data_IF_914985517836
#
_entry.id   IF_914985517836
#
_cell.length_a   1.000
_cell.length_b   1.000
_cell.length_c   1.000
_cell.angle_alpha   90.00
_cell.angle_beta   90.00
_cell.angle_gamma   90.00
#
_symmetry.space_group_name_H-M   'P 1'
#
loop_
_entity.id
_entity.type
_entity.pdbx_description
1 polymer ?
#
# COMPACT_ATOMS: atom_id res chain seq x y z
N UNK A 1 -18.43 -4.00 6.60
CA UNK A 1 -18.69 -3.46 5.24
C UNK A 1 -18.16 -4.29 4.24
N UNK A 2 -18.54 -3.78 2.67
CA UNK A 2 -18.30 -4.11 1.50
C UNK A 2 -17.72 -3.09 0.84
N UNK A 3 -17.20 -3.45 0.02
CA UNK A 3 -16.20 -1.82 -0.71
C UNK A 3 -15.84 -2.72 -1.70
N UNK A 4 -16.44 -1.48 -3.25
CA UNK A 4 -15.80 -1.98 -4.32
C UNK A 4 -14.46 -0.81 -4.44
N UNK A 5 -13.54 -1.12 -5.58
CA UNK A 5 -12.43 -0.69 -5.92
C UNK A 5 -12.21 0.91 -6.38
N UNK A 6 -12.96 1.31 -6.50
CA UNK A 6 -13.58 3.19 -7.48
C UNK A 6 -14.19 3.73 -5.90
N UNK A 7 -14.32 3.06 -5.28
CA UNK A 7 -14.92 3.62 -4.06
C UNK A 7 -13.60 3.81 -2.68
N UNK A 8 -12.51 2.58 -2.87
CA UNK A 8 -11.19 2.30 -2.48
C UNK A 8 -10.64 3.59 -2.79
N UNK A 9 -10.75 4.00 -4.28
CA UNK A 9 -10.08 5.08 -4.60
C UNK A 9 -9.98 5.79 -4.11
N UNK A 10 -11.24 6.86 -4.03
CA UNK A 10 -12.11 8.01 -3.46
C UNK A 10 -11.61 7.75 -2.11
N UNK A 11 -11.47 6.72 -1.35
CA UNK A 11 -11.16 7.20 0.29
C UNK A 11 -9.87 6.82 0.41
N UNK A 12 -8.86 6.41 -0.21
CA UNK A 12 -7.44 6.55 -0.44
C UNK A 12 -6.83 7.93 -0.62
N UNK A 13 -7.57 8.03 -1.31
CA UNK A 13 -7.29 9.55 -2.04
C UNK A 13 -6.18 10.80 -1.43
N UNK A 14 -7.04 11.09 -0.41
CA UNK A 14 -5.99 12.00 0.69
C UNK A 14 -4.89 11.81 0.92
N UNK A 15 -4.15 10.25 1.26
CA UNK A 15 -3.14 9.72 1.53
C UNK A 15 -2.36 9.35 0.13
N UNK A 16 -3.17 9.07 -0.83
CA UNK A 16 -2.00 9.25 -2.31
C UNK A 16 -1.31 10.17 -2.48
N UNK A 17 -0.26 10.48 -2.73
CA UNK A 17 0.39 11.46 -3.65
C UNK A 17 0.76 11.17 -4.86
N UNK A 18 1.16 11.78 -5.77
CA UNK A 18 1.79 11.61 -7.41
C UNK A 18 3.03 12.74 -7.23
N UNK A 19 3.88 11.75 -7.36
CA UNK A 19 5.43 12.24 -8.27
C UNK A 19 5.18 13.16 -9.49
N UNK A 20 5.71 13.79 -9.73
CA UNK A 20 6.19 15.06 -11.04
C UNK A 20 5.88 14.30 -12.30
N UNK A 21 6.56 12.89 -12.51
CA UNK A 21 7.40 11.80 -13.36
C UNK A 21 6.78 10.01 -12.91
N UNK A 22 6.65 10.37 -11.52
CA UNK A 22 6.83 9.11 -10.96
C UNK A 22 5.41 8.29 -10.62
N UNK A 23 5.32 7.35 -10.06
CA UNK A 23 3.90 6.19 -9.39
C UNK A 23 3.66 7.35 -8.40
N UNK A 24 2.20 6.53 -7.94
CA UNK A 24 1.51 7.38 -6.90
C UNK A 24 2.21 6.67 -5.40
N UNK A 25 2.21 7.26 -4.52
CA UNK A 25 2.62 6.67 -3.72
C UNK A 25 2.22 7.18 -2.27
N UNK A 26 2.72 6.63 -1.19
CA UNK A 26 1.88 6.30 0.18
C UNK A 26 3.29 6.34 0.94
N UNK A 27 3.21 7.45 1.83
CA UNK A 27 4.08 7.81 3.29
C UNK A 27 4.10 6.64 4.16
N UNK A 28 5.03 6.14 4.46
CA UNK A 28 5.45 5.37 5.46
C UNK A 28 4.39 5.77 6.85
N UNK A 29 4.69 7.13 6.97
CA UNK A 29 3.28 7.42 8.35
C UNK A 29 2.23 7.25 7.92
N UNK A 30 1.64 7.39 6.99
CA UNK A 30 0.31 7.24 6.80
C UNK A 30 -0.21 6.05 6.53
N UNK A 31 0.57 4.78 6.62
CA UNK A 31 0.18 3.53 6.27
C UNK A 31 -0.65 3.23 7.39
N UNK A 32 -0.38 3.29 8.48
CA UNK A 32 -0.91 3.22 10.05
C UNK A 32 -2.77 3.86 9.22
N UNK A 33 -2.81 5.09 8.85
CA UNK A 33 -4.29 5.84 8.89
C UNK A 33 -5.03 4.88 8.09
N UNK A 34 -4.33 5.01 6.70
CA UNK A 34 -4.87 4.16 5.61
C UNK A 34 -5.08 2.72 6.39
N UNK A 35 -4.28 1.84 6.80
CA UNK A 35 -4.81 0.70 7.54
C UNK A 35 -6.40 0.85 7.94
N UNK A 36 -6.11 1.93 9.34
CA UNK A 36 -7.18 1.85 10.46
C UNK A 36 -8.59 2.17 9.23
N UNK A 37 -8.35 2.92 8.50
CA UNK A 37 -9.18 3.33 7.74
C UNK A 37 -10.01 1.65 6.40
N UNK A 38 -9.25 1.07 6.33
CA UNK A 38 -9.43 0.04 5.43
C UNK A 38 -10.27 -1.22 6.31
N UNK A 39 -9.38 -1.05 7.63
CA UNK A 39 -9.87 -2.31 8.20
C UNK A 39 -11.69 -2.77 8.81
N UNK A 40 -12.12 -1.59 8.38
CA UNK A 40 -13.88 -1.74 8.22
C UNK A 40 -14.33 -2.40 7.53
N UNK A 41 -13.88 -2.70 5.94
CA UNK A 41 -14.27 -3.20 4.92
C UNK A 41 -13.96 -4.90 5.20
N UNK A 42 -14.24 -5.78 5.24
CA UNK A 42 -14.18 -6.83 5.15
C UNK A 42 -13.85 -7.72 3.94
N UNK A 43 -14.11 -7.33 2.73
CA UNK A 43 -13.09 -7.67 1.25
C UNK A 43 -12.23 -6.91 1.47
N UNK A 44 -11.57 -6.23 2.19
CA UNK A 44 -10.50 -5.65 1.56
C UNK A 44 -9.21 -6.43 2.40
N UNK A 45 -8.05 -6.06 1.85
CA UNK A 45 -7.03 -6.36 2.50
C UNK A 45 -5.99 -5.43 1.90
N UNK A 46 -5.10 -5.22 3.20
CA UNK A 46 -3.79 -4.40 2.78
C UNK A 46 -2.87 -5.64 3.04
N UNK A 47 -1.82 -4.86 2.19
CA UNK A 47 -0.37 -5.61 2.08
C UNK A 47 1.09 -4.74 1.92
N UNK A 48 1.57 -4.77 2.06
CA UNK A 48 3.14 -4.85 1.80
C UNK A 48 4.32 -5.58 1.12
N UNK A 49 4.12 -5.71 -0.59
CA UNK A 49 4.80 -6.02 -1.30
C UNK A 49 6.07 -4.98 -1.60
N UNK A 50 7.17 -6.00 -2.28
CA UNK A 50 8.08 -5.68 -3.21
C UNK A 50 7.05 -5.23 -4.54
N UNK A 51 7.95 -4.12 -4.75
CA UNK A 51 7.64 -3.52 -6.09
C UNK A 51 7.98 -4.37 -7.35
N UNK A 52 6.94 -4.31 -8.64
CA UNK A 52 7.04 -5.58 -9.57
C UNK A 52 8.34 -5.53 -10.58
N UNK A 53 8.88 -4.18 -10.25
CA UNK A 53 10.12 -4.05 -10.58
C UNK A 53 11.61 -5.08 -10.20
N UNK A 54 11.09 -5.42 -8.89
CA UNK A 54 12.15 -5.36 -7.88
C UNK A 54 13.54 -4.58 -8.01
N UNK A 55 13.25 -3.39 -7.95
CA UNK A 55 14.01 -2.28 -7.81
C UNK A 55 14.77 -1.65 -6.44
N UNK A 56 14.82 -2.78 -5.51
CA UNK A 56 14.67 -2.56 -4.10
C UNK A 56 13.62 -1.61 -3.49
N UNK A 57 12.74 -1.24 -4.15
CA UNK A 57 11.56 -0.54 -3.66
C UNK A 57 10.22 -1.46 -2.71
N UNK A 58 9.41 -0.83 -2.13
CA UNK A 58 8.68 -1.71 -1.16
C UNK A 58 7.53 -0.92 -2.07
N UNK A 59 5.68 -1.39 -1.98
CA UNK A 59 4.71 -1.18 -2.72
C UNK A 59 3.80 -1.71 -1.24
N UNK A 60 2.55 -0.10 -1.02
CA UNK A 60 1.38 -0.74 -0.09
C UNK A 60 0.29 -1.20 -1.43
N UNK A 61 0.13 -3.04 -1.11
CA UNK A 61 -1.07 -3.47 -1.91
C UNK A 61 -2.06 -3.24 -1.47
N UNK A 62 -3.22 -2.69 -1.92
CA UNK A 62 -4.87 -2.81 -1.21
C UNK A 62 -5.27 -4.02 -2.67
N UNK A 63 -6.13 -4.75 -2.09
CA UNK A 63 -6.66 -5.89 -2.82
C UNK A 63 -8.49 -5.62 -2.13
N UNK A 64 -9.11 -5.71 -3.21
CA UNK A 64 -10.73 -5.74 -2.89
C UNK A 64 -11.39 -6.77 -3.55
N UNK A 65 -11.83 -7.89 -2.87
CA UNK A 65 -12.68 -9.03 -3.27
C UNK A 65 -13.93 -9.00 -3.27
N UNK A 66 -14.29 -8.63 -4.41
CA UNK A 66 -15.94 -8.51 -4.99
C UNK A 66 -15.56 -9.01 -6.58
N UNK A 67 -16.80 -9.45 -6.20
CA UNK A 67 -17.48 -10.04 -8.18
C UNK A 67 -17.73 -8.61 -8.80
N UNK A 68 -16.94 -8.98 -10.38
CA UNK A 68 -17.55 -7.91 -11.23
C UNK A 68 -16.77 -5.97 -10.43
N UNK A 69 -16.62 -6.20 -9.37
CA UNK A 69 -15.70 -4.48 -8.93
C UNK A 69 -14.56 -4.76 -8.40
N UNK A 70 -14.00 -6.05 -8.11
CA UNK A 70 -12.57 -6.67 -7.20
C UNK A 70 -11.45 -5.73 -7.82
N UNK A 71 -10.44 -5.61 -7.74
CA UNK A 71 -8.88 -5.16 -7.85
C UNK A 71 -8.12 -5.36 -7.08
N UNK A 72 -6.59 -4.59 -7.67
CA UNK A 72 -5.42 -4.13 -6.57
C UNK A 72 -5.38 -2.75 -7.14
N UNK A 73 -5.03 -1.91 -6.02
CA UNK A 73 -4.52 -1.04 -5.97
C UNK A 73 -3.19 -1.04 -5.52
N UNK A 74 -1.96 -0.43 -5.97
CA UNK A 74 -0.30 -0.46 -5.94
C UNK A 74 0.03 1.08 -5.94
N UNK A 75 0.74 1.56 -4.27
CA UNK A 75 1.65 2.67 -4.25
C UNK A 75 2.70 2.55 -3.85
N UNK A 76 3.77 2.65 -4.45
CA UNK A 76 5.04 2.82 -3.96
C UNK A 76 5.07 3.83 -2.42
N UNK A 77 5.90 2.75 -1.62
CA UNK A 77 5.84 3.42 -0.32
C UNK A 77 7.37 4.82 -0.06
N UNK A 78 6.90 5.43 0.31
CA UNK A 78 8.19 6.53 0.43
C UNK A 78 7.77 6.95 2.01
N UNK A 79 9.28 7.54 2.54
CA UNK A 79 9.33 8.67 3.28
C UNK A 79 9.57 9.76 3.01
N UNK A 80 9.00 10.85 3.97
CA UNK A 80 8.31 12.12 3.23
C UNK A 80 8.45 13.03 1.92
N UNK A 81 7.94 11.40 0.83
CA UNK A 81 8.29 11.73 -0.53
C UNK A 81 9.33 11.30 -1.01
N UNK A 82 10.34 11.03 -0.32
CA UNK A 82 11.57 10.21 -0.52
C UNK A 82 11.39 9.06 -1.31
N UNK A 83 11.76 7.97 -2.04
CA UNK A 83 11.94 6.59 -2.31
C UNK A 83 13.03 6.00 -1.21
N UNK A 84 12.29 4.81 -0.85
CA UNK A 84 13.32 4.33 0.41
C UNK A 84 13.71 3.09 -0.66
N UNK A 85 14.96 2.80 -0.55
CA UNK A 85 15.56 1.57 -1.39
C UNK A 85 15.84 1.00 -0.64
N UNK A 86 16.23 -0.33 -0.80
CA UNK A 86 16.62 -1.78 0.27
C UNK A 86 17.37 -2.68 -0.36
N UNK A 87 18.90 -1.88 -0.25
CA UNK A 87 19.95 -3.25 -0.99
C UNK A 87 20.17 -3.93 -0.90
N UNK A 88 20.01 -4.23 0.63
CA UNK A 88 20.28 -5.26 1.56
C UNK A 88 19.07 -6.66 0.73
N UNK A 89 19.44 -7.75 -0.04
CA UNK A 89 18.15 -8.62 -0.42
C UNK A 89 17.72 -9.53 0.71
N UNK A 90 17.93 -9.14 2.13
CA UNK A 90 16.77 -9.55 3.51
C UNK A 90 16.30 -8.37 4.03
N UNK A 91 16.49 -6.96 3.73
CA UNK A 91 16.25 -5.98 4.55
C UNK A 91 15.18 -5.63 4.30
N UNK A 92 14.15 -5.79 3.06
CA UNK A 92 13.01 -5.98 2.96
C UNK A 92 12.01 -6.45 3.46
N UNK A 93 12.60 -7.66 3.94
CA UNK A 93 11.82 -8.73 4.28
C UNK A 93 11.51 -8.51 5.48
N UNK A 94 12.74 -8.26 7.12
CA UNK A 94 12.06 -7.31 7.94
C UNK A 94 10.89 -6.63 7.96
N UNK A 95 11.15 -5.59 7.35
CA UNK A 95 10.30 -4.38 7.26
C UNK A 95 8.39 -4.99 7.13
N UNK A 96 8.75 -5.85 6.09
CA UNK A 96 7.39 -6.46 5.65
C UNK A 96 6.81 -7.26 6.95
N UNK A 97 7.64 -7.94 7.60
CA UNK A 97 7.61 -8.80 8.81
C UNK A 97 6.99 -7.62 10.05
N UNK A 98 7.89 -6.36 9.80
CA UNK A 98 7.44 -5.42 11.09
C UNK A 98 5.93 -5.47 10.43
N UNK A 99 5.69 -5.22 9.06
CA UNK A 99 4.31 -4.61 8.97
C UNK A 99 3.20 -5.25 9.32
N UNK A 100 3.75 -6.35 8.56
CA UNK A 100 2.61 -7.65 9.09
C UNK A 100 2.22 -7.91 10.19
N UNK A 101 3.32 -7.82 10.97
CA UNK A 101 3.04 -7.66 12.77
C UNK A 101 1.88 -6.42 13.31
N UNK A 102 2.37 -5.50 12.56
CA UNK A 102 0.95 -4.15 12.68
C UNK A 102 0.04 -4.26 12.12
N UNK A 103 0.05 -5.13 11.32
CA UNK A 103 -1.81 -5.37 10.54
C UNK A 103 -2.34 -6.51 11.14
N UNK A 104 -1.42 -7.53 11.88
CA UNK A 104 -2.20 -9.22 12.62
C UNK A 104 -2.56 -8.64 14.22
#
# INVERSE_FOLDING_TARGET
MKAYINEMKKKITPYVHRALLGREYVNEQDLPAVRTLLCSFSNVKMRIEKTRQDDGHLDCVISVDAFLGGGTLRYEIRDNGRSKKYYDPLAWIDEIEKWDALFF
#
